data_IF_516495494156
#
_entry.id   IF_516495494156
#
_cell.length_a   1.000
_cell.length_b   1.000
_cell.length_c   1.000
_cell.angle_alpha   90.00
_cell.angle_beta   90.00
_cell.angle_gamma   90.00
#
_symmetry.space_group_name_H-M   'P 1'
#
loop_
_entity.id
_entity.type
_entity.pdbx_description
1 polymer ?
#
# COMPACT_ATOMS: atom_id res chain seq x y z
N UNK A 1 5.99 36.83 -14.57
CA UNK A 1 6.19 37.45 -13.37
C UNK A 1 5.55 37.15 -12.13
N UNK A 2 5.96 36.68 -11.34
CA UNK A 2 5.05 36.09 -10.02
C UNK A 2 5.39 37.18 -8.98
N UNK A 3 4.16 37.90 -8.58
CA UNK A 3 4.39 38.77 -7.22
C UNK A 3 4.50 37.99 -6.48
N UNK A 4 5.69 38.06 -5.16
CA UNK A 4 5.58 37.46 -3.86
C UNK A 4 4.54 37.74 -3.47
N UNK A 5 3.76 36.94 -2.94
CA UNK A 5 2.30 36.96 -2.21
C UNK A 5 3.06 37.89 -0.61
N UNK A 6 4.05 37.42 0.39
CA UNK A 6 4.03 37.43 1.28
C UNK A 6 5.69 37.82 1.88
N UNK A 7 5.72 38.95 1.99
CA UNK A 7 6.42 39.69 2.87
C UNK A 7 6.32 39.00 3.78
N UNK A 8 6.90 38.63 4.31
CA UNK A 8 6.85 38.20 6.10
C UNK A 8 8.70 37.92 6.75
N UNK A 9 8.37 38.93 7.72
CA UNK A 9 9.74 38.91 8.59
C UNK A 9 9.56 37.49 9.93
N UNK A 10 10.49 36.73 10.01
CA UNK A 10 10.55 36.16 10.58
C UNK A 10 10.07 36.11 12.56
N UNK A 11 9.94 37.42 12.81
CA UNK A 11 9.82 37.62 13.99
C UNK A 11 8.84 38.37 14.38
N UNK A 12 8.22 38.98 13.57
CA UNK A 12 6.55 39.68 13.92
C UNK A 12 5.41 39.25 13.57
N UNK A 13 5.25 37.96 13.06
CA UNK A 13 3.82 36.80 13.13
C UNK A 13 3.95 35.55 13.46
N UNK A 14 4.49 35.23 14.69
CA UNK A 14 4.71 33.72 14.61
C UNK A 14 3.53 33.28 14.06
N UNK A 15 2.38 32.95 14.53
CA UNK A 15 0.95 33.22 13.80
C UNK A 15 0.74 32.75 12.34
N UNK A 16 1.69 33.45 11.58
CA UNK A 16 1.42 33.91 10.45
C UNK A 16 2.67 32.41 9.50
N UNK A 17 3.45 32.56 10.26
CA UNK A 17 4.50 31.29 9.98
C UNK A 17 4.10 30.08 10.62
N UNK A 18 3.11 30.02 11.72
CA UNK A 18 2.91 28.54 12.00
C UNK A 18 2.03 28.03 10.75
N UNK A 19 1.04 29.14 10.60
CA UNK A 19 -0.39 28.86 9.27
C UNK A 19 0.23 28.55 8.14
N UNK A 20 1.28 28.99 8.01
CA UNK A 20 2.34 29.17 6.50
C UNK A 20 2.98 27.76 6.72
N UNK A 21 3.69 27.29 7.47
CA UNK A 21 3.97 26.07 7.89
C UNK A 21 3.05 24.94 8.12
N UNK A 22 1.54 25.36 8.60
CA UNK A 22 0.77 24.18 8.40
C UNK A 22 0.37 24.23 6.93
N UNK A 23 -0.25 25.52 6.19
CA UNK A 23 -0.51 25.39 4.78
C UNK A 23 0.66 24.73 4.25
N UNK A 24 1.96 24.69 4.67
CA UNK A 24 2.86 24.06 3.75
C UNK A 24 2.88 22.74 3.75
N UNK A 25 2.55 22.26 4.99
CA UNK A 25 2.60 20.27 5.45
C UNK A 25 1.49 20.19 4.40
N UNK A 26 0.14 21.25 5.05
CA UNK A 26 -1.27 20.49 4.21
C UNK A 26 -0.63 20.39 3.05
N UNK A 27 0.34 20.87 2.49
CA UNK A 27 0.50 21.55 0.93
C UNK A 27 1.43 20.46 0.41
N UNK A 28 2.21 20.25 1.11
CA UNK A 28 3.20 18.82 0.78
C UNK A 28 2.30 18.06 0.87
N UNK A 29 1.20 17.42 1.62
CA UNK A 29 0.18 16.61 1.64
C UNK A 29 -0.50 16.66 0.47
N UNK A 30 -0.55 17.97 -0.31
CA UNK A 30 -1.88 18.40 -1.98
C UNK A 30 -0.53 18.09 -2.86
N UNK A 31 1.07 18.18 -2.23
CA UNK A 31 2.08 18.23 -3.57
C UNK A 31 2.38 16.89 -3.78
N UNK A 32 1.46 15.75 -3.78
CA UNK A 32 1.00 14.28 -4.23
C UNK A 32 0.31 14.57 -5.28
N UNK A 33 -0.86 15.94 -4.98
CA UNK A 33 -2.00 15.99 -5.45
C UNK A 33 -2.03 16.33 -7.03
N UNK A 34 -0.96 17.31 -7.44
CA UNK A 34 -0.24 16.88 -8.82
C UNK A 34 1.04 16.66 -9.02
N UNK A 35 0.53 15.61 -9.78
CA UNK A 35 1.35 14.70 -10.34
C UNK A 35 2.89 15.43 -10.40
N UNK A 36 3.67 14.30 -9.89
CA UNK A 36 5.09 14.89 -10.17
C UNK A 36 5.15 14.11 -11.21
N UNK A 37 5.95 15.39 -12.50
CA UNK A 37 6.41 14.95 -13.74
C UNK A 37 7.12 13.63 -14.09
N UNK A 38 6.75 12.86 -13.23
CA UNK A 38 7.20 11.13 -13.43
C UNK A 38 6.45 10.49 -14.27
N UNK A 39 4.98 11.29 -14.49
CA UNK A 39 3.91 10.63 -15.83
C UNK A 39 4.63 11.34 -17.09
N UNK A 40 4.82 12.65 -16.81
CA UNK A 40 5.17 13.58 -17.88
C UNK A 40 6.34 13.69 -18.60
N UNK A 41 7.27 13.00 -19.31
CA UNK A 41 8.34 12.95 -20.04
C UNK A 41 8.21 12.91 -21.33
N UNK A 42 7.32 14.00 -22.42
CA UNK A 42 7.95 14.66 -23.65
C UNK A 42 6.51 14.08 -24.54
N UNK A 43 5.82 14.58 -24.41
CA UNK A 43 5.05 15.47 -25.94
C UNK A 43 5.25 14.73 -26.77
N UNK A 44 4.55 13.58 -27.38
CA UNK A 44 4.42 12.65 -28.52
C UNK A 44 3.44 11.72 -28.62
N UNK A 45 2.17 12.29 -29.67
CA UNK A 45 0.91 11.96 -29.62
C UNK A 45 0.53 10.59 -29.50
N UNK A 46 1.56 10.04 -30.38
CA UNK A 46 1.33 8.36 -30.42
C UNK A 46 1.76 7.31 -29.50
N UNK A 47 2.56 7.93 -27.79
CA UNK A 47 1.99 7.12 -26.76
C UNK A 47 1.48 7.30 -26.00
N UNK A 48 -0.23 7.50 -26.05
CA UNK A 48 -0.98 8.08 -24.42
C UNK A 48 -0.65 8.06 -23.42
N UNK A 49 -0.66 8.75 -22.38
CA UNK A 49 0.59 8.93 -22.02
C UNK A 49 0.05 8.64 -20.47
N UNK A 50 0.90 7.29 -20.05
CA UNK A 50 1.80 7.85 -19.14
C UNK A 50 2.78 6.40 -19.20
N UNK A 51 4.10 6.31 -18.77
CA UNK A 51 4.87 5.47 -19.31
C UNK A 51 4.95 4.31 -18.36
N UNK A 52 4.52 5.14 -17.03
CA UNK A 52 4.42 4.12 -15.91
C UNK A 52 3.56 4.57 -14.77
N UNK A 53 2.02 4.74 -15.34
CA UNK A 53 0.84 4.50 -14.93
C UNK A 53 0.58 4.02 -13.53
N UNK A 54 1.34 2.81 -13.16
CA UNK A 54 1.31 2.02 -12.06
C UNK A 54 1.88 2.76 -11.11
N UNK A 55 3.07 3.96 -11.20
CA UNK A 55 3.20 4.14 -10.26
C UNK A 55 2.32 5.47 -9.31
N UNK A 56 1.13 5.72 -9.37
CA UNK A 56 0.29 6.23 -9.28
C UNK A 56 0.28 6.13 -7.57
N UNK A 57 0.58 4.87 -7.28
CA UNK A 57 0.26 4.69 -5.67
C UNK A 57 1.79 5.06 -4.85
N UNK A 58 2.88 4.86 -5.81
CA UNK A 58 3.67 5.77 -4.63
C UNK A 58 3.47 7.12 -3.64
N UNK A 59 3.01 8.18 -4.80
CA UNK A 59 3.01 9.31 -4.23
C UNK A 59 1.84 9.21 -2.90
N UNK A 60 0.77 8.26 -3.23
CA UNK A 60 -0.29 8.11 -2.35
C UNK A 60 0.39 7.22 -0.91
N UNK A 61 1.73 6.68 -1.09
CA UNK A 61 2.09 5.38 -0.25
C UNK A 61 3.12 6.63 0.64
N UNK A 62 3.31 7.71 -0.13
CA UNK A 62 4.54 8.36 0.42
C UNK A 62 3.60 9.11 1.45
N UNK A 63 2.33 10.16 1.00
CA UNK A 63 1.39 10.71 1.72
C UNK A 63 0.85 9.71 2.91
N UNK A 64 0.77 9.03 2.85
CA UNK A 64 0.39 7.67 4.11
C UNK A 64 1.05 7.19 5.07
N UNK A 65 2.85 7.57 4.74
CA UNK A 65 3.68 7.30 5.24
C UNK A 65 3.78 8.71 5.97
N UNK A 66 3.80 9.72 5.22
CA UNK A 66 3.83 10.89 6.43
C UNK A 66 2.80 11.23 7.62
N UNK A 67 2.03 10.48 7.45
CA UNK A 67 0.23 10.75 8.11
C UNK A 67 0.79 10.32 9.16
N UNK A 68 1.25 8.87 9.30
CA UNK A 68 1.27 7.86 9.82
C UNK A 68 2.76 8.71 11.07
N UNK A 69 3.70 9.14 10.22
CA UNK A 69 4.77 10.06 10.88
C UNK A 69 4.40 10.55 11.61
N UNK A 70 3.52 11.82 11.23
CA UNK A 70 3.31 13.15 11.95
C UNK A 70 2.55 12.58 13.24
N UNK A 71 1.13 11.51 12.85
CA UNK A 71 0.34 10.91 14.19
C UNK A 71 1.15 10.36 14.95
N UNK A 72 2.82 9.18 15.05
CA UNK A 72 3.39 8.95 15.71
C UNK A 72 4.66 10.60 16.78
N UNK A 73 4.45 11.22 15.84
CA UNK A 73 5.36 12.44 16.47
C UNK A 73 4.49 12.80 17.68
N UNK A 74 3.62 13.38 17.25
CA UNK A 74 2.17 14.46 17.84
C UNK A 74 2.05 13.25 19.36
N UNK A 75 2.14 11.85 19.24
CA UNK A 75 1.62 11.06 20.51
C UNK A 75 2.55 10.55 20.85
N UNK A 76 3.77 11.12 20.60
CA UNK A 76 4.88 9.78 21.38
C UNK A 76 5.34 10.00 22.71
N UNK A 77 4.48 11.21 22.88
CA UNK A 77 4.56 11.36 24.75
C UNK A 77 2.97 10.90 25.79
N UNK A 78 2.18 10.56 24.58
CA UNK A 78 1.07 10.00 24.82
C UNK A 78 0.58 8.84 25.35
N UNK A 79 0.29 8.60 26.93
CA UNK A 79 -0.15 7.64 27.27
C UNK A 79 -0.76 6.17 26.23
N UNK A 80 -1.06 5.04 26.80
CA UNK A 80 -1.63 4.49 25.28
C UNK A 80 -2.80 4.07 25.31
N UNK A 81 -3.34 4.34 25.86
CA UNK A 81 -5.06 4.63 26.40
C UNK A 81 -6.04 5.64 25.29
N UNK A 82 -5.29 7.02 26.04
CA UNK A 82 -5.59 8.07 24.69
C UNK A 82 -5.43 8.29 23.78
N UNK A 83 -4.07 7.54 23.41
CA UNK A 83 -3.51 7.54 22.02
C UNK A 83 -4.39 6.35 21.24
N UNK A 84 -4.48 5.55 21.51
CA UNK A 84 -5.53 4.39 20.81
C UNK A 84 -6.77 4.59 20.45
N UNK A 85 -7.60 5.87 21.36
CA UNK A 85 -8.63 6.42 21.55
C UNK A 85 -8.32 7.84 20.00
N UNK A 86 -7.41 8.49 20.42
CA UNK A 86 -6.83 9.32 19.49
C UNK A 86 -6.91 8.67 17.61
N UNK A 87 -6.12 7.61 17.94
CA UNK A 87 -6.24 7.03 16.28
C UNK A 87 -7.63 6.60 15.63
N UNK A 88 -8.30 5.83 16.69
CA UNK A 88 -9.34 5.40 16.39
C UNK A 88 -10.20 6.44 15.50
N UNK A 89 -10.22 7.35 16.50
CA UNK A 89 -11.26 8.81 16.38
C UNK A 89 -10.59 9.55 15.04
N UNK A 90 -8.85 9.41 14.52
CA UNK A 90 -8.69 9.83 13.48
C UNK A 90 -8.96 9.36 12.63
N UNK A 91 -8.90 7.71 12.55
CA UNK A 91 -9.18 6.53 11.43
C UNK A 91 -10.41 7.21 10.92
N UNK A 92 -11.61 6.82 11.72
CA UNK A 92 -12.81 7.29 11.49
C UNK A 92 -13.24 8.12 11.16
N UNK A 93 -12.11 9.74 11.09
CA UNK A 93 -12.38 10.43 10.64
C UNK A 93 -12.04 10.91 9.09
N UNK A 94 -11.12 10.11 9.12
CA UNK A 94 -10.65 9.88 7.65
C UNK A 94 -11.71 8.74 6.52
N UNK A 95 -11.91 8.23 7.35
CA UNK A 95 -13.32 7.22 6.72
C UNK A 95 -14.06 8.07 6.27
N UNK A 96 -15.40 8.75 7.32
CA UNK A 96 -15.70 9.97 7.11
C UNK A 96 -15.86 10.99 6.21
N UNK A 97 -14.24 11.33 6.16
CA UNK A 97 -14.34 12.04 4.98
C UNK A 97 -14.02 11.87 3.53
N UNK A 98 -14.23 10.33 3.39
CA UNK A 98 -13.96 9.94 1.77
C UNK A 98 -12.40 9.37 2.11
N UNK A 99 -11.54 9.92 2.30
CA UNK A 99 -10.16 9.65 2.10
C UNK A 99 -9.50 8.78 2.38
N UNK A 100 -9.94 7.68 1.63
CA UNK A 100 -9.85 5.77 1.58
C UNK A 100 -8.53 5.54 1.80
N UNK A 101 -7.50 6.76 1.35
CA UNK A 101 -5.93 6.01 1.17
C UNK A 101 -5.57 6.21 2.61
N UNK A 102 -5.95 7.59 3.61
CA UNK A 102 -5.54 7.90 4.98
C UNK A 102 -6.37 6.92 5.87
N UNK A 103 -7.49 6.22 6.05
CA UNK A 103 -8.14 5.30 6.47
C UNK A 103 -7.37 4.31 6.65
N UNK A 104 -6.86 3.53 4.95
CA UNK A 104 -6.31 2.93 5.57
C UNK A 104 -4.82 1.93 5.90
N UNK A 105 -4.05 3.38 5.86
CA UNK A 105 -2.51 4.00 6.54
C UNK A 105 -2.97 3.88 8.21
N UNK A 106 -3.75 4.94 8.30
CA UNK A 106 -4.01 4.77 9.81
C UNK A 106 -4.94 4.04 10.55
N UNK A 107 -5.66 2.64 9.69
CA UNK A 107 -6.39 1.84 10.30
C UNK A 107 -5.17 0.47 10.48
N UNK A 108 -4.28 0.81 9.26
CA UNK A 108 -2.73 -0.22 10.16
C UNK A 108 -2.43 -0.16 11.11
N UNK A 109 -1.78 1.32 11.48
CA UNK A 109 -1.47 1.94 12.71
C UNK A 109 -2.68 1.66 13.96
N UNK A 110 -3.71 2.04 13.93
CA UNK A 110 -4.81 1.09 14.85
C UNK A 110 -4.52 -0.17 15.13
N UNK A 111 -4.17 -0.86 13.78
CA UNK A 111 -4.07 -2.57 14.19
C UNK A 111 -2.52 -2.50 15.10
N UNK A 112 -1.58 -2.00 14.45
CA UNK A 112 -0.50 -2.17 15.15
C UNK A 112 -0.48 -1.97 16.50
N UNK A 113 -1.29 -0.53 17.20
CA UNK A 113 -1.29 -0.30 18.51
C UNK A 113 -1.92 -0.79 19.47
N UNK A 114 -2.81 -1.73 18.72
CA UNK A 114 -3.54 -2.73 19.20
C UNK A 114 -2.61 -3.98 19.90
N UNK A 115 -1.64 -4.46 18.31
CA UNK A 115 -0.94 -5.47 18.42
C UNK A 115 -0.21 -5.32 19.52
N UNK A 116 1.07 -4.34 19.52
CA UNK A 116 2.29 -4.23 20.25
C UNK A 116 2.24 -3.52 21.08
N UNK A 117 1.45 -2.42 21.20
CA UNK A 117 1.46 -1.34 22.54
C UNK A 117 1.26 -1.86 23.74
N UNK A 118 0.54 -2.98 23.63
CA UNK A 118 0.44 -3.68 25.33
C UNK A 118 2.09 -4.47 25.84
N UNK A 119 2.45 -4.58 24.74
CA UNK A 119 4.09 -5.50 25.14
C UNK A 119 5.06 -4.65 25.38
N UNK A 120 5.42 -3.52 24.90
CA UNK A 120 6.20 -1.90 25.25
C UNK A 120 5.68 -1.71 26.95
N UNK A 121 4.56 -1.54 27.03
CA UNK A 121 4.10 -1.23 28.47
C UNK A 121 4.47 -1.98 29.49
N UNK A 122 4.28 -3.66 28.84
CA UNK A 122 5.16 -4.60 29.93
C UNK A 122 6.06 -4.64 29.93
N UNK A 123 7.32 -4.42 29.00
CA UNK A 123 8.64 -4.42 29.14
C UNK A 123 9.35 -3.25 29.68
N UNK A 124 8.27 -2.30 29.82
CA UNK A 124 9.33 -0.48 30.94
C UNK A 124 9.89 -0.20 29.69
N UNK A 125 10.16 -0.55 28.25
CA UNK A 125 11.66 -0.09 27.67
C UNK A 125 10.99 0.47 26.76
N UNK A 126 10.56 1.93 26.33
CA UNK A 126 10.82 2.15 24.71
C UNK A 126 12.48 1.71 24.11
N UNK A 127 12.12 0.68 23.80
CA UNK A 127 13.59 0.95 22.78
C UNK A 127 13.64 1.02 21.36
N UNK A 128 13.92 2.32 21.45
CA UNK A 128 14.30 2.82 19.27
C UNK A 128 14.76 1.14 19.22
N UNK A 129 14.32 0.94 18.20
CA UNK A 129 14.73 -0.22 17.51
C UNK A 129 15.36 -0.46 16.80
N UNK A 130 17.02 0.41 16.89
CA UNK A 130 18.58 0.33 16.46
C UNK A 130 19.02 -0.95 16.81
N UNK A 131 18.76 -1.38 17.89
CA UNK A 131 19.85 -2.29 18.35
C UNK A 131 19.69 -3.89 17.89
N UNK A 132 19.12 -4.42 17.33
CA UNK A 132 18.41 -5.62 17.11
C UNK A 132 17.42 -5.86 15.60
N UNK A 133 17.68 -6.47 14.67
CA UNK A 133 16.70 -7.10 13.74
C UNK A 133 15.53 -7.48 14.71
N UNK A 134 14.73 -7.22 14.98
CA UNK A 134 13.41 -8.37 15.89
C UNK A 134 13.35 -9.56 14.87
N UNK A 135 13.84 -10.20 15.36
CA UNK A 135 13.85 -11.74 14.62
C UNK A 135 12.32 -12.30 15.24
N UNK A 136 12.00 -12.65 13.57
CA UNK A 136 10.31 -12.89 12.97
C UNK A 136 10.08 -14.00 14.58
N UNK A 137 10.56 -14.51 15.21
CA UNK A 137 9.93 -15.11 16.36
C UNK A 137 9.88 -14.47 17.51
N UNK A 138 10.44 -13.27 17.72
CA UNK A 138 10.03 -12.66 19.15
C UNK A 138 8.88 -11.49 18.63
N UNK A 139 8.73 -11.46 17.55
CA UNK A 139 7.28 -10.62 16.86
C UNK A 139 6.41 -11.23 17.14
N UNK A 140 6.39 -12.59 16.45
CA UNK A 140 5.37 -13.94 16.83
C UNK A 140 4.97 -14.03 17.78
N UNK A 141 6.01 -14.33 18.84
CA UNK A 141 5.56 -14.33 20.07
C UNK A 141 5.12 -13.78 20.86
N UNK A 142 5.27 -12.29 20.90
CA UNK A 142 4.43 -11.12 20.66
C UNK A 142 3.47 -10.69 20.79
N UNK A 143 3.05 -11.50 19.30
CA UNK A 143 1.89 -11.17 18.67
C UNK A 143 1.01 -11.97 19.03
N UNK A 144 1.38 -13.09 20.01
CA UNK A 144 0.46 -14.45 20.08
C UNK A 144 0.09 -14.06 21.52
N UNK A 145 1.13 -13.25 22.64
CA UNK A 145 0.79 -13.04 23.79
C UNK A 145 -0.12 -11.90 24.50
N UNK A 146 -0.04 -10.78 23.36
CA UNK A 146 -0.96 -9.48 23.91
C UNK A 146 -2.88 -9.77 23.46
N UNK A 147 -3.13 -10.67 22.78
CA UNK A 147 -4.40 -11.15 22.21
C UNK A 147 -5.11 -11.76 23.57
N UNK A 148 -4.57 -13.02 24.26
CA UNK A 148 -5.40 -13.57 25.39
C UNK A 148 -5.87 -12.77 26.23
N UNK A 149 -5.84 -11.60 26.70
CA UNK A 149 -6.56 -10.75 27.38
C UNK A 149 -7.57 -9.83 27.24
N UNK A 150 -8.30 -10.18 26.21
CA UNK A 150 -9.40 -9.87 26.04
C UNK A 150 -10.47 -11.15 25.17
N UNK A 151 -10.28 -12.06 25.95
CA UNK A 151 -11.32 -13.35 25.16
C UNK A 151 -12.87 -12.60 25.52
N UNK A 152 -13.50 -12.31 24.01
CA UNK A 152 -15.11 -12.65 24.06
C UNK A 152 -15.40 -14.18 23.92
N UNK A 153 -16.50 -14.93 24.13
CA UNK A 153 -16.48 -16.02 24.25
C UNK A 153 -16.41 -16.70 23.05
N UNK A 154 -15.85 -17.73 23.42
CA UNK A 154 -14.97 -18.98 22.53
C UNK A 154 -16.17 -18.85 21.35
N UNK A 155 -17.12 -18.92 21.30
CA UNK A 155 -18.17 -19.42 20.33
C UNK A 155 -18.47 -17.93 19.25
N UNK A 156 -18.28 -17.01 19.73
CA UNK A 156 -18.25 -15.28 19.12
C UNK A 156 -17.34 -15.53 18.01
N UNK A 157 -15.55 -15.99 18.59
CA UNK A 157 -14.55 -15.83 17.84
C UNK A 157 -14.56 -16.84 16.75
N UNK A 158 -15.46 -18.24 16.95
CA UNK A 158 -15.38 -18.95 15.81
C UNK A 158 -15.98 -18.61 14.49
N UNK A 159 -17.25 -17.60 14.92
CA UNK A 159 -18.08 -17.20 13.71
C UNK A 159 -17.54 -16.50 13.19
N UNK A 160 -17.36 -14.96 13.90
CA UNK A 160 -17.01 -13.72 13.87
C UNK A 160 -15.49 -13.57 12.85
N UNK A 161 -14.34 -14.49 12.94
CA UNK A 161 -13.41 -14.50 12.27
C UNK A 161 -13.55 -14.92 10.36
N UNK A 162 -13.93 -15.84 10.55
CA UNK A 162 -14.88 -16.46 9.22
C UNK A 162 -15.39 -15.47 8.70
N UNK A 163 -16.54 -15.13 9.45
CA UNK A 163 -17.81 -13.85 8.60
C UNK A 163 -17.01 -12.46 8.40
N UNK A 164 -15.65 -11.63 9.32
CA UNK A 164 -14.85 -10.89 8.44
C UNK A 164 -14.26 -11.09 7.65
N UNK A 165 -13.56 -12.05 7.52
CA UNK A 165 -12.26 -12.72 6.43
C UNK A 165 -13.60 -12.63 4.82
N UNK A 166 -14.34 -13.45 5.10
CA UNK A 166 -15.17 -13.72 3.91
C UNK A 166 -15.76 -12.49 3.61
N UNK A 167 -16.45 -11.25 4.59
CA UNK A 167 -17.18 -10.23 4.22
C UNK A 167 -16.07 -9.41 3.99
N UNK A 168 -15.05 -9.36 4.55
CA UNK A 168 -13.95 -8.12 4.06
C UNK A 168 -13.52 -8.66 2.42
N UNK A 169 -13.49 -10.21 2.11
CA UNK A 169 -12.88 -10.48 0.92
C UNK A 169 -14.24 -10.03 -0.55
N UNK A 170 -15.34 -9.68 0.02
CA UNK A 170 -17.14 -9.39 -0.64
C UNK A 170 -16.69 -7.94 -0.89
N UNK A 171 -16.25 -6.71 0.59
CA UNK A 171 -15.87 -5.71 -0.09
C UNK A 171 -14.68 -5.19 -0.97
N UNK A 172 -13.47 -6.25 -0.99
CA UNK A 172 -12.29 -5.65 -1.50
C UNK A 172 -12.75 -6.18 -3.13
N UNK A 173 -14.08 -7.31 -3.25
CA UNK A 173 -13.99 -7.54 -4.69
C UNK A 173 -15.35 -6.80 -5.56
N UNK A 174 -15.29 -5.24 -4.39
CA UNK A 174 -16.22 -4.34 -5.51
C UNK A 174 -15.55 -3.53 -6.38
N UNK A 175 -16.26 -3.67 -7.21
CA UNK A 175 -15.57 -2.98 -9.14
C UNK A 175 -15.22 -1.79 -8.69
N UNK A 176 -13.87 -1.19 -9.17
CA UNK A 176 -13.35 0.00 -9.07
C UNK A 176 -14.18 0.97 -9.64
N UNK A 177 -15.13 0.86 -10.95
CA UNK A 177 -15.63 1.44 -12.33
C UNK A 177 -17.09 0.73 -12.54
N UNK A 178 -17.88 1.43 -13.16
CA UNK A 178 -18.79 1.12 -13.30
C UNK A 178 -20.62 0.91 -12.57
N UNK A 179 -22.17 0.72 -13.07
CA UNK A 179 -22.80 0.81 -11.92
C UNK A 179 -22.42 -0.62 -10.98
N UNK A 180 -23.13 0.13 -9.96
CA UNK A 180 -23.04 -1.48 -8.76
C UNK A 180 -23.66 -2.35 -8.85
N UNK A 181 -22.95 -3.45 -8.62
CA UNK A 181 -23.37 -5.07 -8.65
C UNK A 181 -24.93 -5.10 -7.93
N UNK A 182 -26.01 -6.26 -8.24
CA UNK A 182 -27.12 -6.18 -7.23
C UNK A 182 -27.09 -6.33 -6.50
N UNK A 183 -25.51 -7.47 -5.99
CA UNK A 183 -24.86 -8.38 -4.86
C UNK A 183 -24.81 -6.97 -3.62
N UNK A 184 -23.92 -6.09 -4.18
CA UNK A 184 -23.57 -4.72 -3.22
C UNK A 184 -24.53 -3.35 -3.11
N UNK A 185 -25.90 -3.38 -3.82
CA UNK A 185 -26.96 -2.44 -3.63
C UNK A 185 -27.21 -2.72 -2.00
N UNK A 186 -27.06 -3.48 -1.11
CA UNK A 186 -27.44 -2.56 0.50
C UNK A 186 -26.58 -2.13 0.81
N UNK A 187 -25.40 -2.03 0.26
CA UNK A 187 -24.14 -0.90 0.75
C UNK A 187 -25.13 0.61 0.30
N UNK A 188 -25.99 0.90 -0.30
CA UNK A 188 -26.59 2.09 -0.77
C UNK A 188 -27.83 2.13 0.42
N UNK A 189 -29.01 1.34 0.95
CA UNK A 189 -28.99 1.45 2.11
C UNK A 189 -28.61 1.68 3.57
N UNK A 190 -27.03 2.22 3.32
CA UNK A 190 -26.48 2.27 4.69
C UNK A 190 -26.15 3.28 4.26
N UNK A 191 -26.56 4.76 5.57
CA UNK A 191 -26.04 6.09 5.64
C UNK A 191 -24.71 5.90 5.43
N UNK A 192 -24.35 6.33 3.99
CA UNK A 192 -23.36 7.03 3.88
C UNK A 192 -22.24 8.45 4.20
N UNK A 193 -21.25 8.73 4.67
CA UNK A 193 -21.25 10.14 4.34
C UNK A 193 -21.85 10.83 3.38
N UNK A 194 -21.83 11.92 3.87
CA UNK A 194 -22.17 13.75 3.15
C UNK A 194 -21.13 13.57 2.00
N UNK A 195 -19.79 12.98 2.26
CA UNK A 195 -18.44 13.32 1.61
C UNK A 195 -18.34 12.69 0.71
N UNK A 196 -18.87 11.14 0.51
CA UNK A 196 -18.82 10.42 -0.67
C UNK A 196 -19.65 10.43 -1.66
N UNK A 197 -19.28 11.66 -2.03
CA UNK A 197 -20.10 12.33 -3.63
C UNK A 197 -19.71 11.48 -4.91
N UNK A 198 -18.66 10.59 -5.07
CA UNK A 198 -18.40 9.95 -6.20
C UNK A 198 -18.26 8.55 -6.06
N UNK A 199 -19.03 7.90 -6.95
CA UNK A 199 -18.93 6.69 -6.78
C UNK A 199 -17.53 5.54 -6.77
N UNK A 200 -16.39 6.31 -7.40
CA UNK A 200 -15.03 5.45 -6.89
C UNK A 200 -14.95 5.81 -5.81
N UNK A 201 -15.27 6.77 -4.59
CA UNK A 201 -14.82 7.25 -3.18
C UNK A 201 -15.28 6.38 -2.63
N UNK A 202 -17.11 6.37 -2.95
CA UNK A 202 -18.08 5.43 -2.04
C UNK A 202 -17.07 4.02 -2.72
N UNK A 203 -16.68 3.28 -3.61
CA UNK A 203 -16.12 2.07 -3.89
C UNK A 203 -15.12 1.66 -2.96
N UNK A 204 -14.25 2.63 -2.86
CA UNK A 204 -12.42 2.88 -2.54
C UNK A 204 -13.01 2.93 -0.78
N UNK A 205 -13.93 3.24 -0.32
CA UNK A 205 -13.58 3.21 1.07
C UNK A 205 -14.38 2.35 1.60
N UNK A 206 -15.35 1.29 0.59
CA UNK A 206 -15.79 0.42 1.05
C UNK A 206 -14.67 -1.06 0.60
N UNK A 207 -13.97 -0.91 -0.04
CA UNK A 207 -12.99 -1.87 -0.39
C UNK A 207 -11.74 -1.87 0.78
N UNK A 208 -11.78 -0.13 0.91
CA UNK A 208 -10.47 0.07 2.38
C UNK A 208 -10.83 -0.42 3.68
N UNK A 209 -12.13 -0.51 3.86
CA UNK A 209 -12.45 -1.26 5.11
C UNK A 209 -12.46 -3.15 5.12
N UNK A 210 -13.17 -3.25 3.62
CA UNK A 210 -12.66 -4.76 3.76
C UNK A 210 -11.47 -5.16 3.70
N UNK A 211 -10.18 -4.48 3.28
CA UNK A 211 -9.01 -4.76 3.34
C UNK A 211 -8.59 -4.76 4.55
N UNK A 212 -8.79 -3.43 5.90
CA UNK A 212 -8.91 -3.54 6.96
C UNK A 212 -9.27 -5.12 7.57
N UNK A 213 -10.61 -5.18 7.62
CA UNK A 213 -11.15 -6.39 7.51
C UNK A 213 -10.10 -7.87 7.35
N UNK A 214 -9.87 -8.09 6.31
CA UNK A 214 -8.72 -9.06 5.92
C UNK A 214 -7.81 -8.98 6.67
N UNK A 215 -6.77 -7.58 6.28
CA UNK A 215 -5.87 -7.78 7.59
C UNK A 215 -5.58 -8.03 9.09
N UNK A 216 -6.80 -7.52 9.91
CA UNK A 216 -7.04 -7.87 10.74
C UNK A 216 -7.26 -9.15 11.45
N UNK A 217 -8.49 -9.97 10.13
CA UNK A 217 -9.36 -10.93 10.64
C UNK A 217 -7.36 -12.24 10.18
N UNK A 218 -6.79 -11.72 9.08
CA UNK A 218 -5.12 -12.78 8.70
C UNK A 218 -4.69 -12.34 10.41
N UNK A 219 -4.22 -11.46 10.58
CA UNK A 219 -3.16 -11.01 11.96
C UNK A 219 -3.88 -11.86 13.23
N UNK A 220 -5.00 -12.12 13.28
CA UNK A 220 -5.40 -12.87 14.13
C UNK A 220 -5.98 -14.58 14.15
N UNK A 221 -5.56 -15.08 12.88
CA UNK A 221 -5.85 -16.37 12.82
C UNK A 221 -4.49 -17.25 11.96
N UNK A 222 -4.15 -17.94 12.97
CA UNK A 222 -2.58 -18.46 12.57
C UNK A 222 -2.68 -19.70 11.14
N UNK A 223 -3.97 -20.33 10.63
CA UNK A 223 -4.07 -20.98 9.91
C UNK A 223 -4.12 -20.08 8.66
N UNK A 224 -4.44 -19.00 8.69
CA UNK A 224 -4.72 -17.99 7.59
C UNK A 224 -2.88 -17.53 6.86
N UNK A 225 -2.17 -17.29 8.14
CA UNK A 225 -1.18 -17.00 8.30
C UNK A 225 -0.10 -18.20 7.28
N UNK A 226 -0.05 -19.08 8.30
CA UNK A 226 0.44 -20.39 7.68
C UNK A 226 1.08 -20.40 6.13
N UNK A 227 0.08 -20.00 5.08
CA UNK A 227 0.69 -20.15 3.66
C UNK A 227 1.50 -19.29 3.17
N UNK A 228 0.97 -17.67 4.41
CA UNK A 228 1.64 -16.33 3.57
C UNK A 228 3.35 -16.99 4.47
N UNK A 229 3.69 -17.42 5.19
CA UNK A 229 4.55 -17.87 5.80
C UNK A 229 5.57 -18.49 5.10
N UNK A 230 4.97 -19.31 3.99
CA UNK A 230 5.73 -20.33 3.22
C UNK A 230 7.17 -19.44 2.57
N UNK A 231 8.37 -20.05 2.48
CA UNK A 231 9.19 -19.04 1.80
C UNK A 231 9.13 -18.58 0.57
N UNK A 232 8.35 -19.33 -0.78
CA UNK A 232 7.96 -19.64 -1.50
C UNK A 232 6.77 -17.72 -1.42
N UNK A 233 6.07 -17.67 -0.81
CA UNK A 233 5.40 -16.46 -0.65
C UNK A 233 6.00 -15.16 0.46
N UNK A 234 7.56 -15.72 1.20
CA UNK A 234 8.34 -14.22 1.32
C UNK A 234 8.96 -14.08 0.40
N UNK A 235 9.50 -14.78 -0.37
CA UNK A 235 10.19 -14.70 -1.61
C UNK A 235 9.76 -13.71 -2.48
N UNK A 236 8.75 -14.17 -2.44
CA UNK A 236 7.54 -12.75 -4.15
C UNK A 236 7.17 -11.53 -3.45
N UNK A 237 7.01 -11.72 -1.84
CA UNK A 237 6.77 -10.47 -0.91
C UNK A 237 8.16 -9.84 -0.91
N UNK A 238 9.30 -9.94 -0.95
CA UNK A 238 10.91 -9.66 -0.69
C UNK A 238 11.00 -9.33 -2.31
N UNK A 239 10.75 -9.38 -3.05
CA UNK A 239 10.93 -9.02 -4.31
C UNK A 239 9.73 -8.04 -5.33
N UNK A 240 8.39 -7.75 -4.31
CA UNK A 240 6.86 -7.52 -4.88
C UNK A 240 6.92 -5.94 -5.19
N UNK A 241 7.75 -5.01 -4.65
CA UNK A 241 8.16 -3.67 -5.19
C UNK A 241 9.00 -3.78 -6.18
N UNK A 242 10.21 -4.51 -6.20
CA UNK A 242 10.81 -3.81 -7.54
C UNK A 242 10.09 -5.04 -8.51
N UNK A 243 9.28 -6.06 -8.58
CA UNK A 243 8.75 -5.92 -9.80
C UNK A 243 7.07 -4.89 -10.08
N UNK A 244 6.72 -4.52 -9.10
CA UNK A 244 5.73 -3.31 -9.18
C UNK A 244 6.43 -2.21 -10.75
N UNK A 245 7.32 -1.57 -9.65
CA UNK A 245 8.46 -0.74 -10.65
C UNK A 245 8.17 -1.32 -12.05
N UNK A 246 8.98 -2.31 -11.97
CA UNK A 246 9.38 -2.76 -13.72
C UNK A 246 8.11 -3.43 -14.35
N UNK A 247 7.49 -4.17 -14.09
CA UNK A 247 6.40 -4.94 -14.54
C UNK A 247 6.33 -4.30 -15.77
N UNK A 248 5.69 -2.67 -15.68
CA UNK A 248 5.02 -2.52 -17.19
C UNK A 248 6.10 -2.01 -18.41
N UNK A 249 7.45 -1.65 -17.47
CA UNK A 249 8.60 -1.63 -18.72
C UNK A 249 8.81 -2.87 -18.69
N UNK A 250 9.38 -4.13 -18.71
CA UNK A 250 9.26 -5.08 -19.02
C UNK A 250 7.47 -5.82 -19.91
N UNK A 251 6.48 -5.62 -19.52
CA UNK A 251 5.48 -6.09 -20.27
C UNK A 251 6.07 -5.13 -22.08
N UNK A 252 6.07 -3.92 -21.68
CA UNK A 252 5.71 -3.26 -23.14
C UNK A 252 7.24 -3.65 -23.78
N UNK A 253 8.13 -3.76 -23.03
CA UNK A 253 9.71 -3.91 -24.33
C UNK A 253 9.30 -5.35 -24.55
N UNK A 254 9.12 -6.78 -23.95
CA UNK A 254 9.38 -7.78 -24.75
C UNK A 254 7.66 -8.51 -25.20
N UNK A 255 6.32 -7.66 -24.67
CA UNK A 255 5.00 -8.60 -25.42
C UNK A 255 5.24 -9.16 -26.68
N UNK A 256 5.77 -7.97 -27.88
CA UNK A 256 6.18 -7.93 -28.71
C UNK A 256 7.17 -8.75 -29.37
N UNK A 257 8.10 -8.55 -29.15
CA UNK A 257 9.18 -9.85 -29.36
C UNK A 257 8.93 -11.18 -29.20
N UNK A 258 8.35 -11.46 -27.61
CA UNK A 258 8.18 -12.90 -27.26
C UNK A 258 6.61 -13.28 -28.23
N UNK A 259 6.07 -12.46 -28.20
CA UNK A 259 4.60 -13.04 -29.00
C UNK A 259 4.87 -13.56 -30.54
N UNK A 260 5.78 -12.42 -31.58
CA UNK A 260 6.69 -13.14 -32.47
C UNK A 260 7.58 -14.53 -32.45
N UNK A 261 8.03 -14.46 -31.20
CA UNK A 261 9.10 -15.40 -31.37
C UNK A 261 8.34 -16.75 -31.15
N UNK A 262 7.10 -17.29 -30.27
CA UNK A 262 6.32 -17.82 -29.86
C UNK A 262 5.93 -18.44 -30.71
N UNK A 263 4.81 -17.31 -31.11
CA UNK A 263 4.16 -17.67 -32.96
C UNK A 263 4.80 -18.65 -34.12
N UNK A 264 5.83 -17.64 -34.62
CA UNK A 264 7.13 -18.12 -35.38
C UNK A 264 7.28 -19.86 -35.11
N UNK A 265 7.47 -20.05 -33.79
CA UNK A 265 7.79 -21.30 -33.44
C UNK A 265 6.76 -22.48 -33.88
N UNK A 266 5.76 -21.75 -33.50
CA UNK A 266 4.00 -22.87 -33.94
C UNK A 266 4.33 -22.51 -35.15
N UNK A 267 3.90 -21.76 -36.01
CA UNK A 267 3.43 -21.26 -37.32
C UNK A 267 4.44 -21.09 -38.51
N UNK A 268 5.70 -20.60 -38.53
CA UNK A 268 6.79 -20.41 -39.17
C UNK A 268 6.71 -19.16 -39.80
N UNK A 269 5.58 -17.93 -39.12
CA UNK A 269 5.36 -16.98 -39.43
C UNK A 269 5.22 -15.62 -38.78
N UNK A 270 5.20 -14.57 -38.97
CA UNK A 270 5.15 -13.27 -38.31
C UNK A 270 3.64 -13.29 -37.26
N UNK A 271 3.93 -12.86 -36.13
CA UNK A 271 2.55 -12.73 -35.42
C UNK A 271 1.51 -12.11 -36.30
N UNK A 272 0.04 -12.29 -36.57
CA UNK A 272 -0.79 -11.37 -37.05
C UNK A 272 -1.09 -10.68 -36.68
N UNK A 273 -1.49 -10.33 -35.06
CA UNK A 273 -2.04 -9.58 -33.84
C UNK A 273 -3.09 -10.39 -33.49
N UNK A 274 -3.34 -9.73 -32.25
CA UNK A 274 -4.77 -11.17 -31.32
C UNK A 274 -5.69 -11.24 -32.25
N UNK A 275 -6.37 -10.52 -33.40
CA UNK A 275 -7.80 -10.90 -34.03
C UNK A 275 -7.61 -11.95 -35.37
N UNK A 276 -6.20 -11.94 -35.89
CA UNK A 276 -6.41 -12.64 -36.93
C UNK A 276 -5.97 -13.72 -36.16
N UNK A 277 -4.84 -13.87 -35.16
CA UNK A 277 -4.60 -15.15 -34.21
C UNK A 277 -5.28 -15.87 -33.62
N UNK A 278 -6.97 -15.47 -33.55
CA UNK A 278 -8.04 -16.26 -33.17
C UNK A 278 -8.13 -17.28 -33.83
N UNK A 279 -7.87 -16.99 -35.19
CA UNK A 279 -8.45 -18.36 -36.51
C UNK A 279 -7.78 -19.77 -35.83
N UNK A 280 -6.75 -19.49 -35.45
CA UNK A 280 -5.49 -20.83 -34.99
C UNK A 280 -5.07 -21.06 -33.62
N UNK A 281 -6.81 -20.81 -32.59
CA UNK A 281 -6.80 -21.23 -30.89
C UNK A 281 -5.16 -21.50 -30.43
N UNK A 282 -4.95 -23.15 -31.67
CA UNK A 282 -4.14 -23.98 -30.51
C UNK A 282 -2.17 -23.13 -30.25
N UNK A 283 -2.27 -22.34 -31.68
CA UNK A 283 -1.26 -21.52 -32.08
C UNK A 283 -1.36 -20.09 -30.96
N UNK A 284 -1.91 -19.37 -30.74
CA UNK A 284 -2.41 -18.72 -29.68
C UNK A 284 -2.42 -18.65 -28.19
N UNK A 285 -2.68 -20.17 -28.30
CA UNK A 285 -2.91 -20.42 -26.37
C UNK A 285 -1.17 -20.92 -26.43
N UNK A 286 -0.54 -21.49 -27.15
CA UNK A 286 0.91 -21.67 -26.87
C UNK A 286 1.78 -20.58 -26.75
N UNK A 287 1.22 -19.37 -27.92
CA UNK A 287 1.98 -18.32 -27.80
C UNK A 287 2.04 -17.26 -26.47
N UNK A 288 0.33 -17.46 -26.42
CA UNK A 288 0.11 -16.22 -25.15
C UNK A 288 0.80 -16.92 -23.87
N UNK A 289 0.65 -18.74 -23.87
CA UNK A 289 1.53 -19.30 -22.37
C UNK A 289 2.94 -18.79 -22.58
N UNK A 290 3.34 -19.64 -23.61
CA UNK A 290 4.79 -19.39 -23.69
C UNK A 290 5.24 -17.74 -23.58
N UNK A 291 4.83 -16.42 -24.05
CA UNK A 291 5.09 -15.25 -23.63
C UNK A 291 4.98 -15.26 -22.40
N UNK A 292 3.48 -15.40 -21.51
CA UNK A 292 3.23 -15.06 -20.05
C UNK A 292 4.27 -15.60 -19.65
N UNK A 293 4.66 -17.20 -19.51
CA UNK A 293 5.77 -17.54 -18.59
C UNK A 293 6.94 -16.93 -18.84
N UNK A 294 7.41 -16.25 -20.20
CA UNK A 294 8.49 -15.94 -20.27
C UNK A 294 9.10 -14.85 -19.81
N UNK A 295 7.79 -13.74 -19.72
CA UNK A 295 7.26 -12.58 -19.21
C UNK A 295 7.53 -12.28 -17.46
N UNK A 296 6.74 -13.33 -17.38
CA UNK A 296 7.12 -13.77 -15.74
C UNK A 296 8.54 -14.00 -15.15
N UNK A 297 9.17 -14.92 -16.04
CA UNK A 297 10.69 -15.12 -15.55
C UNK A 297 11.37 -13.78 -15.62
N UNK A 298 11.67 -13.63 -16.50
CA UNK A 298 11.49 -11.78 -16.94
C UNK A 298 11.98 -11.46 -15.71
N UNK A 299 10.43 -10.54 -15.34
CA UNK A 299 9.89 -10.18 -14.43
C UNK A 299 11.20 -10.39 -13.07
N UNK A 300 10.40 -11.80 -12.62
CA UNK A 300 11.41 -12.28 -11.38
C UNK A 300 13.12 -12.19 -11.40
N UNK A 301 13.32 -12.37 -12.42
CA UNK A 301 15.31 -12.04 -12.55
C UNK A 301 15.44 -10.84 -12.72
N UNK A 302 15.01 -9.54 -12.98
CA UNK A 302 15.15 -8.57 -13.33
C UNK A 302 14.41 -7.68 -11.71
N UNK A 303 13.26 -8.33 -10.76
CA UNK A 303 13.08 -7.97 -9.48
C UNK A 303 13.83 -8.46 -8.93
N UNK A 304 14.51 -9.50 -8.53
CA UNK A 304 15.52 -9.95 -7.55
C UNK A 304 16.92 -8.86 -8.14
N UNK A 305 17.31 -8.56 -8.86
CA UNK A 305 18.38 -8.06 -9.70
C UNK A 305 18.50 -6.65 -8.45
N UNK A 306 17.14 -5.91 -9.01
CA UNK A 306 16.79 -4.82 -8.94
C UNK A 306 16.65 -4.70 -7.08
N UNK A 307 16.38 -5.77 -6.32
CA UNK A 307 16.11 -5.77 -5.43
C UNK A 307 17.67 -5.59 -4.79
N UNK A 308 18.62 -6.17 -5.01
CA UNK A 308 20.12 -6.81 -4.76
C UNK A 308 20.95 -5.16 -4.82
N UNK A 309 20.55 -4.72 -5.71
CA UNK A 309 21.60 -3.74 -6.37
C UNK A 309 21.02 -2.24 -6.29
N UNK A 310 19.44 -2.18 -6.40
CA UNK A 310 19.06 -0.69 -6.34
C UNK A 310 18.24 -0.66 -4.61
N UNK A 311 17.27 -1.52 -4.30
CA UNK A 311 16.58 -1.21 -3.04
C UNK A 311 17.77 -2.14 -1.66
N UNK A 312 18.75 -2.97 -2.04
CA UNK A 312 19.41 -3.21 -1.22
C UNK A 312 20.68 -1.78 -0.75
N UNK A 313 21.07 -1.17 -1.80
CA UNK A 313 21.93 -0.24 -1.64
C UNK A 313 21.11 1.53 -1.03
N UNK A 314 20.00 1.63 -1.30
CA UNK A 314 18.55 2.86 -0.56
C UNK A 314 18.45 2.33 1.17
N UNK A 315 18.33 1.11 1.36
CA UNK A 315 18.38 0.24 2.77
C UNK A 315 19.99 0.62 3.41
N UNK A 316 20.66 0.34 2.83
CA UNK A 316 21.63 0.61 3.59
C UNK A 316 22.00 2.07 3.40
N UNK A 317 21.78 3.02 2.89
CA UNK A 317 21.86 4.49 2.82
C UNK A 317 21.13 4.89 3.91
N UNK A 318 19.52 4.46 4.19
CA UNK A 318 18.89 4.76 5.11
C UNK A 318 19.59 4.07 6.26
N UNK A 319 19.99 3.30 6.43
CA UNK A 319 20.55 2.67 8.26
C UNK A 319 21.76 3.29 8.11
N UNK A 320 22.83 3.79 7.33
CA UNK A 320 23.73 4.49 7.68
C UNK A 320 23.63 6.25 7.94
N UNK A 321 22.10 6.67 7.49
CA UNK A 321 21.80 7.96 7.96
C UNK A 321 20.90 7.79 9.36
N UNK A 322 20.32 7.11 9.94
CA UNK A 322 19.81 6.64 10.99
C UNK A 322 21.20 6.42 12.45
N UNK A 323 21.92 5.85 11.77
CA UNK A 323 23.31 5.85 12.41
C UNK A 323 23.88 7.19 12.36
N UNK A 324 24.20 8.07 11.46
CA UNK A 324 24.65 8.84 12.11
C UNK A 324 24.07 10.50 12.67
N UNK A 325 22.93 10.41 12.63
CA UNK A 325 21.35 11.14 13.66
C UNK A 325 21.66 10.94 15.30
N UNK A 326 21.74 9.27 15.44
CA UNK A 326 21.42 8.69 16.50
C UNK A 326 22.66 8.96 17.53
N UNK A 327 23.98 8.59 16.83
CA UNK A 327 25.51 8.73 17.33
C UNK A 327 25.72 10.28 17.59
N UNK A 328 25.06 11.28 17.40
CA UNK A 328 25.33 12.57 17.83
C UNK A 328 25.96 12.42 19.71
N UNK A 329 27.10 12.96 20.07
CA UNK A 329 27.30 12.98 21.01
C UNK A 329 26.75 14.05 21.93
N UNK A 330 26.13 13.60 23.43
CA UNK A 330 25.55 14.71 24.26
C UNK A 330 26.61 15.54 24.47
#
# INVERSE_FOLDING_TARGET
MMKRAWNLHPLEAPWSHIKFSLWQLVHLTTFVRYELDIANTLERDDLEGVLNPQLWSIPVDFRGSLAVYFLLFVTGFWRPLPRRLFFTLVTFWWFFLGQWDLFAFTSGMCVAEHLYGNIEETKGAIRLSSDSEPSDRSIRSAVNQGWNKIQPSTAFNYIWKPSAFIGGLFLMSLPDDGPLGAEYHFLLAIPTSPWWTVTEIFNRCWTGLGATLVIITIANTKWLQCPLDSQLLQYMGRISYPVYVIHFGVYFSFKWPLQNLFWYIARGEGYPGSEAACLNRGALTFTWVGSLLTCITIMIILGDLFEKHVDGIARYAGKWFDQQVTEQPK
#
